data_IF_510268099986
#
_entry.id   IF_510268099986
#
_cell.length_a   1.000
_cell.length_b   1.000
_cell.length_c   1.000
_cell.angle_alpha   90.00
_cell.angle_beta   90.00
_cell.angle_gamma   90.00
#
_symmetry.space_group_name_H-M   'P 1'
#
loop_
_entity.id
_entity.type
_entity.pdbx_description
1 polymer ?
#
# COMPACT_ATOMS: atom_id res chain seq x y z
N UNK A 1 -23.61 24.66 -15.05
CA UNK A 1 -22.29 24.64 -14.27
C UNK A 1 -21.96 23.95 -12.80
N UNK A 2 -21.70 22.44 -13.03
CA UNK A 2 -21.49 21.79 -12.28
C UNK A 2 -20.94 21.02 -11.66
N UNK A 3 -20.12 20.58 -13.71
CA UNK A 3 -19.10 19.40 -13.87
C UNK A 3 -17.96 19.54 -12.94
N UNK A 4 -17.42 20.51 -12.65
CA UNK A 4 -16.05 21.10 -11.66
C UNK A 4 -16.03 20.43 -10.17
N UNK A 5 -17.22 20.34 -10.07
CA UNK A 5 -17.53 19.12 -8.24
C UNK A 5 -17.20 17.59 -8.39
N UNK A 6 -17.45 17.57 -9.78
CA UNK A 6 -17.03 16.10 -9.54
C UNK A 6 -16.12 15.66 -10.11
N UNK A 7 -14.90 16.62 -10.91
CA UNK A 7 -13.89 16.11 -11.10
C UNK A 7 -13.01 16.09 -10.22
N UNK A 8 -13.17 17.00 -8.91
CA UNK A 8 -12.37 16.62 -7.74
C UNK A 8 -11.96 15.57 -7.20
N UNK A 9 -13.64 15.13 -6.86
CA UNK A 9 -13.14 13.96 -6.15
C UNK A 9 -12.43 12.87 -6.79
N UNK A 10 -12.81 12.12 -8.36
CA UNK A 10 -11.66 11.32 -8.68
C UNK A 10 -10.85 11.62 -8.83
N UNK A 11 -10.09 12.97 -8.92
CA UNK A 11 -8.79 13.21 -8.66
C UNK A 11 -8.31 12.55 -6.99
N UNK A 12 -8.83 12.99 -6.47
CA UNK A 12 -8.54 12.41 -5.02
C UNK A 12 -8.53 10.82 -4.61
N UNK A 13 -9.72 10.18 -5.22
CA UNK A 13 -9.60 8.66 -5.35
C UNK A 13 -8.40 8.36 -6.60
N UNK A 14 -7.78 8.69 -7.26
CA UNK A 14 -6.44 8.32 -8.16
C UNK A 14 -5.06 8.68 -6.97
N UNK A 15 -5.28 9.70 -6.23
CA UNK A 15 -4.32 9.74 -5.85
C UNK A 15 -3.88 9.26 -4.60
N UNK A 16 -4.87 8.55 -3.97
CA UNK A 16 -5.10 7.52 -3.04
C UNK A 16 -4.96 5.88 -3.78
N UNK A 17 -5.20 6.06 -4.81
CA UNK A 17 -4.62 4.32 -5.74
C UNK A 17 -3.44 4.38 -6.09
N UNK A 18 -3.07 5.86 -6.36
CA UNK A 18 -1.26 5.37 -6.86
C UNK A 18 -0.08 5.60 -5.73
N UNK A 19 -0.71 6.30 -4.78
CA UNK A 19 0.14 6.24 -3.11
C UNK A 19 0.11 4.57 -2.77
N UNK A 20 -0.93 3.49 -3.14
CA UNK A 20 -0.76 2.65 -2.82
C UNK A 20 -0.03 1.52 -3.59
N UNK A 21 0.42 1.89 -4.80
CA UNK A 21 1.07 1.21 -5.81
C UNK A 21 2.56 1.44 -5.52
N UNK A 22 2.51 2.67 -5.18
CA UNK A 22 4.49 2.56 -4.98
C UNK A 22 5.29 2.47 -3.71
N UNK A 23 3.90 1.98 -2.84
CA UNK A 23 4.65 1.44 -1.74
C UNK A 23 4.71 -0.21 -1.70
N UNK A 24 3.65 -1.07 -2.61
CA UNK A 24 4.21 -2.00 -2.63
C UNK A 24 4.99 -2.73 -3.53
N UNK A 25 5.54 -1.83 -4.67
CA UNK A 25 6.46 -1.97 -5.45
C UNK A 25 7.39 -2.13 -4.35
N UNK A 26 7.58 -1.25 -3.59
CA UNK A 26 9.23 -0.95 -2.22
C UNK A 26 9.11 -2.14 -1.47
N UNK A 27 7.60 -2.57 -0.78
CA UNK A 27 8.02 -3.76 -0.92
C UNK A 27 8.17 -5.23 -1.01
N UNK A 28 8.11 -5.65 -2.57
CA UNK A 28 8.61 -6.05 -3.08
C UNK A 28 9.77 -6.05 -3.63
N UNK A 29 10.41 -4.83 -3.81
CA UNK A 29 12.15 -4.88 -4.19
C UNK A 29 12.77 -5.19 -2.71
N UNK A 30 11.91 -4.93 -1.79
CA UNK A 30 12.51 -5.95 -0.31
C UNK A 30 12.78 -6.87 -0.13
N UNK A 31 11.77 -7.90 -0.81
CA UNK A 31 11.65 -9.12 -1.29
C UNK A 31 11.08 -10.06 0.08
N UNK A 32 9.75 -8.62 0.15
CA UNK A 32 8.71 -8.52 1.30
C UNK A 32 7.48 -8.70 0.62
N UNK A 33 5.97 -8.94 1.08
CA UNK A 33 4.80 -9.05 0.23
C UNK A 33 3.95 -8.08 1.37
N UNK A 34 2.59 -7.80 0.84
CA UNK A 34 1.80 -7.19 1.20
C UNK A 34 0.89 -7.94 1.87
N UNK A 35 0.07 -7.65 3.71
CA UNK A 35 -0.60 -8.97 3.64
C UNK A 35 -2.02 -7.41 4.50
N UNK A 36 -2.80 -8.09 4.34
CA UNK A 36 -3.90 -7.01 5.18
C UNK A 36 -3.84 -7.57 6.37
N UNK A 37 -4.51 -6.35 7.18
CA UNK A 37 -4.23 -6.97 8.67
C UNK A 37 -2.54 -6.73 9.50
N UNK A 38 -1.80 -7.95 9.41
CA UNK A 38 -0.56 -7.88 10.15
C UNK A 38 0.27 -9.16 9.42
N UNK A 39 1.61 -8.89 10.02
CA UNK A 39 2.30 -10.13 9.50
C UNK A 39 2.35 -11.00 10.74
N UNK A 40 1.93 -11.96 10.26
CA UNK A 40 2.16 -13.54 10.95
C UNK A 40 3.78 -14.20 10.94
N UNK A 41 4.19 -14.64 12.27
CA UNK A 41 5.48 -15.62 12.32
C UNK A 41 5.42 -16.58 11.01
N UNK A 42 6.25 -16.64 10.48
CA UNK A 42 8.39 -16.31 10.84
C UNK A 42 8.22 -14.95 9.65
N UNK A 43 7.37 -14.01 9.23
CA UNK A 43 7.63 -12.90 8.84
C UNK A 43 7.55 -11.47 9.34
N UNK A 44 8.07 -10.72 9.84
CA UNK A 44 8.47 -9.77 10.35
C UNK A 44 7.88 -8.20 9.88
N UNK A 45 7.23 -7.21 10.30
CA UNK A 45 6.74 -5.92 9.39
C UNK A 45 8.01 -5.26 9.31
N UNK A 46 8.18 -4.80 8.01
CA UNK A 46 9.15 -3.90 7.24
C UNK A 46 8.37 -2.67 7.17
N UNK A 47 7.22 -2.21 6.66
CA UNK A 47 6.96 -1.07 6.54
C UNK A 47 5.34 -1.09 6.16
N UNK A 48 4.93 -0.25 5.68
CA UNK A 48 2.89 -0.36 5.27
C UNK A 48 3.17 -0.13 3.98
N UNK A 49 1.93 -1.14 3.20
CA UNK A 49 1.48 -1.33 1.76
C UNK A 49 0.39 0.22 1.48
N UNK A 50 -0.60 -0.17 2.41
CA UNK A 50 -1.59 0.65 2.16
C UNK A 50 -2.39 0.76 3.55
N UNK A 51 -3.50 1.96 3.99
CA UNK A 51 -4.35 2.32 5.06
C UNK A 51 -3.75 0.47 5.76
N UNK A 52 -4.41 -0.29 5.53
CA UNK A 52 -5.00 -1.32 5.97
C UNK A 52 -4.15 -2.86 5.63
N UNK A 53 -2.94 -2.58 4.76
CA UNK A 53 -2.06 -3.51 4.65
C UNK A 53 -0.18 -3.63 5.15
N UNK A 54 0.22 -4.08 5.26
CA UNK A 54 1.27 -4.05 6.12
C UNK A 54 2.46 -4.86 5.05
N UNK A 55 3.63 -4.31 5.01
CA UNK A 55 4.69 -5.09 4.16
C UNK A 55 5.49 -5.81 5.51
N UNK A 56 5.53 -7.01 5.07
CA UNK A 56 5.82 -8.02 5.33
C UNK A 56 7.06 -9.09 4.60
N UNK A 57 8.28 -9.44 5.36
CA UNK A 57 9.47 -9.82 5.45
C UNK A 57 9.85 -11.14 6.25
N UNK A 58 10.33 -12.06 5.48
CA UNK A 58 11.38 -13.36 6.30
C UNK A 58 12.25 -12.96 7.10
N UNK A 59 12.11 -13.41 8.18
CA UNK A 59 13.33 -12.86 9.36
C UNK A 59 14.65 -13.81 8.50
N UNK A 60 14.69 -14.88 8.26
CA UNK A 60 15.70 -15.37 8.20
C UNK A 60 16.23 -15.08 6.43
N UNK A 61 16.05 -14.24 5.96
CA UNK A 61 16.56 -13.89 4.46
C UNK A 61 17.16 -12.31 4.31
#
# INVERSE_FOLDING_TARGET
>A
MKILYLLFPLLLLLVQGAAALGKEEKCIRKKGFCVLGGCRFPYKYVGTCSAFSHCCKFIWG
#
